data_IF_273308479018
#
_entry.id   IF_273308479018
#
_cell.length_a   1.000
_cell.length_b   1.000
_cell.length_c   1.000
_cell.angle_alpha   90.00
_cell.angle_beta   90.00
_cell.angle_gamma   90.00
#
_symmetry.space_group_name_H-M   'P 1'
#
loop_
_entity.id
_entity.type
_entity.pdbx_description
1 polymer ?
#
# COMPACT_ATOMS: atom_id res chain seq x y z
N UNK A 1 -45.18 34.83 58.52
CA UNK A 1 -44.13 32.87 58.73
C UNK A 1 -43.01 33.39 57.61
N UNK A 2 -42.10 34.18 57.99
CA UNK A 2 -40.38 33.49 58.38
C UNK A 2 -40.22 32.30 57.28
N UNK A 3 -39.29 31.92 56.47
CA UNK A 3 -37.86 32.48 56.58
C UNK A 3 -37.34 32.05 55.12
N UNK A 4 -36.47 33.22 54.91
CA UNK A 4 -35.10 32.84 54.60
C UNK A 4 -34.83 31.63 53.40
N UNK A 5 -33.59 32.37 52.22
CA UNK A 5 -32.73 33.56 52.27
C UNK A 5 -32.02 33.69 51.00
N UNK A 6 -31.25 34.98 50.80
CA UNK A 6 -29.50 34.73 50.19
C UNK A 6 -29.39 34.89 48.97
N UNK A 7 -28.99 36.10 48.40
CA UNK A 7 -28.10 36.86 47.60
C UNK A 7 -26.69 35.66 47.55
N UNK A 8 -26.14 35.16 46.28
CA UNK A 8 -25.32 35.83 45.59
C UNK A 8 -24.42 35.69 44.59
N UNK A 9 -24.60 35.90 43.35
CA UNK A 9 -23.82 36.06 42.42
C UNK A 9 -22.43 35.08 42.04
N UNK A 10 -21.87 34.26 40.96
CA UNK A 10 -20.79 34.31 40.50
C UNK A 10 -21.13 32.07 40.72
N UNK A 11 -20.31 31.55 39.92
CA UNK A 11 -19.38 31.28 38.78
C UNK A 11 -19.92 30.52 37.34
N UNK A 12 -20.18 31.19 36.07
CA UNK A 12 -19.59 30.87 34.50
C UNK A 12 -18.34 29.79 35.39
N UNK A 13 -18.45 28.21 35.61
CA UNK A 13 -17.40 27.38 35.63
C UNK A 13 -18.11 25.78 35.25
N UNK A 14 -18.05 25.63 33.79
CA UNK A 14 -17.79 24.50 33.49
C UNK A 14 -17.41 24.66 32.01
N UNK A 15 -16.17 25.22 31.98
CA UNK A 15 -14.89 24.38 31.36
C UNK A 15 -15.24 23.14 31.07
N UNK A 16 -15.44 22.10 30.19
CA UNK A 16 -15.42 20.48 30.18
C UNK A 16 -13.62 20.59 30.39
N UNK A 17 -13.21 20.19 31.38
CA UNK A 17 -11.95 20.14 31.66
C UNK A 17 -11.72 18.69 31.30
N UNK A 18 -11.22 17.89 30.66
CA UNK A 18 -10.44 16.80 30.35
C UNK A 18 -9.23 16.51 29.07
N UNK A 19 -8.80 17.31 28.59
CA UNK A 19 -7.65 17.17 27.57
C UNK A 19 -6.34 16.74 28.38
N UNK A 20 -6.61 15.58 29.47
CA UNK A 20 -5.04 15.04 29.41
C UNK A 20 -4.75 14.14 28.85
N UNK A 21 -4.23 14.44 27.82
CA UNK A 21 -3.45 13.63 26.80
C UNK A 21 -1.73 13.76 27.40
N UNK A 22 -1.33 12.77 28.21
CA UNK A 22 0.05 13.61 28.58
C UNK A 22 0.70 13.75 27.38
N UNK A 23 1.85 14.24 27.35
CA UNK A 23 2.62 14.53 26.32
C UNK A 23 3.80 13.55 26.30
N UNK A 24 3.98 13.06 25.77
CA UNK A 24 5.03 12.09 25.24
C UNK A 24 6.53 12.26 25.14
N UNK A 25 7.11 13.25 26.64
CA UNK A 25 8.34 13.58 26.17
C UNK A 25 9.12 12.04 26.41
N UNK A 26 9.90 12.71 25.13
CA UNK A 26 11.15 11.47 24.97
C UNK A 26 12.30 11.99 25.74
N UNK A 27 12.60 11.35 26.79
CA UNK A 27 13.53 11.46 27.22
C UNK A 27 14.83 10.61 26.78
N UNK A 28 16.09 11.77 26.32
CA UNK A 28 17.15 11.36 25.68
C UNK A 28 18.35 10.59 26.96
N UNK A 29 18.55 9.46 26.31
CA UNK A 29 19.28 8.72 27.30
C UNK A 29 20.34 9.35 27.53
N UNK A 30 20.93 10.08 28.68
CA UNK A 30 22.40 11.11 28.99
C UNK A 30 23.96 10.48 28.95
N UNK A 31 23.66 9.39 29.40
CA UNK A 31 24.53 8.43 29.47
C UNK A 31 25.55 8.26 28.29
N UNK A 32 26.60 8.74 28.58
CA UNK A 32 27.98 8.82 27.52
C UNK A 32 28.00 7.33 27.35
N UNK A 33 28.13 6.57 26.14
CA UNK A 33 28.00 4.94 25.38
C UNK A 33 28.98 5.36 24.69
N UNK A 34 29.66 4.34 24.47
CA UNK A 34 30.79 4.49 23.45
C UNK A 34 30.07 3.70 22.34
N UNK A 35 29.03 3.58 21.80
CA UNK A 35 27.94 3.11 20.89
C UNK A 35 28.75 3.93 19.55
N UNK A 36 29.21 3.00 18.61
CA UNK A 36 29.95 3.08 17.28
C UNK A 36 28.41 3.85 16.86
N UNK A 37 27.84 4.89 16.57
CA UNK A 37 26.72 5.53 15.77
C UNK A 37 26.96 4.55 14.71
N UNK A 38 25.77 4.26 14.24
CA UNK A 38 25.96 2.99 12.61
C UNK A 38 25.79 4.45 11.61
N UNK A 39 25.69 5.53 12.19
CA UNK A 39 25.94 7.08 11.29
C UNK A 39 26.98 7.21 10.74
N UNK A 40 28.61 6.30 10.33
CA UNK A 40 29.55 6.53 10.06
C UNK A 40 29.69 5.36 8.88
N UNK A 41 28.56 4.37 8.98
CA UNK A 41 28.49 3.44 7.57
C UNK A 41 28.70 4.51 6.24
N UNK A 42 29.67 5.13 5.88
CA UNK A 42 29.46 5.19 4.18
C UNK A 42 28.52 4.07 3.00
N UNK A 43 28.64 3.17 3.32
CA UNK A 43 27.94 1.95 2.41
C UNK A 43 26.39 1.48 2.41
N UNK A 44 25.33 1.87 2.46
CA UNK A 44 23.85 0.64 2.49
C UNK A 44 22.95 2.14 3.21
N UNK A 45 22.92 3.23 2.21
CA UNK A 45 21.72 3.85 3.28
C UNK A 45 20.25 3.84 1.97
N UNK A 46 20.33 2.45 0.87
CA UNK A 46 19.60 2.12 0.05
C UNK A 46 18.63 0.81 0.89
N UNK A 47 17.67 1.26 1.49
CA UNK A 47 16.63 0.44 2.37
C UNK A 47 15.53 -0.38 0.70
N UNK A 48 15.00 -1.57 0.98
CA UNK A 48 14.09 -1.43 0.26
C UNK A 48 12.46 -0.57 -0.41
N UNK A 49 12.88 -0.09 1.00
CA UNK A 49 11.20 1.32 1.09
C UNK A 49 11.76 2.03 0.59
N UNK A 50 13.65 2.70 0.65
CA UNK A 50 13.61 3.61 -0.26
C UNK A 50 13.76 3.90 -1.70
N UNK A 51 14.00 2.31 -2.05
CA UNK A 51 14.26 2.05 -3.35
C UNK A 51 12.78 2.24 -3.73
N UNK A 52 11.69 1.42 -3.29
CA UNK A 52 10.31 1.26 -3.50
C UNK A 52 9.99 2.59 -4.11
N UNK A 53 9.69 3.59 -2.98
CA UNK A 53 9.50 4.72 -3.15
C UNK A 53 10.10 5.28 -4.46
N UNK A 54 11.01 5.64 -4.78
CA UNK A 54 11.60 5.90 -6.07
C UNK A 54 11.53 5.21 -7.31
N UNK A 55 11.41 3.97 -7.71
CA UNK A 55 11.02 3.01 -8.38
C UNK A 55 9.18 3.00 -8.45
N UNK A 56 8.55 3.63 -8.11
CA UNK A 56 7.20 4.07 -8.50
C UNK A 56 6.92 5.15 -9.80
N UNK A 57 7.65 6.13 -9.61
CA UNK A 57 7.49 6.80 -10.92
C UNK A 57 7.56 6.58 -12.15
N UNK A 58 8.91 5.45 -12.34
CA UNK A 58 9.50 4.83 -13.23
C UNK A 58 8.63 3.91 -13.83
N UNK A 59 8.26 2.98 -12.68
CA UNK A 59 7.27 1.83 -13.18
C UNK A 59 6.22 2.35 -13.43
N UNK A 60 5.05 3.31 -13.98
CA UNK A 60 4.58 4.02 -13.96
C UNK A 60 4.30 4.71 -15.19
N UNK A 61 5.73 5.17 -15.76
CA UNK A 61 5.73 5.51 -16.79
C UNK A 61 6.29 4.09 -18.28
N UNK A 62 6.84 3.41 -17.20
CA UNK A 62 7.52 1.82 -18.11
C UNK A 62 7.08 0.96 -17.21
N UNK A 63 6.11 0.31 -17.37
CA UNK A 63 5.66 -1.14 -16.70
C UNK A 63 6.37 -2.33 -16.86
N UNK A 64 7.25 -2.33 -17.91
CA UNK A 64 8.37 -3.33 -18.57
C UNK A 64 9.84 -3.00 -17.97
N UNK A 65 9.98 -2.23 -17.33
CA UNK A 65 11.25 -1.61 -17.19
C UNK A 65 12.24 -2.89 -16.37
N UNK A 66 13.68 -2.89 -16.67
CA UNK A 66 14.00 -3.99 -16.08
C UNK A 66 14.55 -3.34 -14.76
N UNK A 67 15.18 -4.53 -13.88
CA UNK A 67 15.99 -4.49 -12.32
C UNK A 67 17.17 -3.52 -12.66
N UNK A 68 17.51 -3.83 -14.07
CA UNK A 68 19.36 -3.59 -14.40
C UNK A 68 18.62 -2.52 -14.30
N UNK A 69 18.02 -1.77 -15.69
CA UNK A 69 17.62 -0.26 -15.85
C UNK A 69 17.19 0.78 -14.57
N UNK A 70 16.56 -0.07 -14.04
CA UNK A 70 16.09 0.70 -12.34
C UNK A 70 17.70 0.95 -11.64
N UNK A 71 18.65 -0.02 -11.66
CA UNK A 71 19.95 -0.50 -10.93
C UNK A 71 20.71 1.29 -11.14
N UNK A 72 20.81 1.49 -12.52
CA UNK A 72 21.59 2.24 -13.30
C UNK A 72 21.08 3.72 -13.45
N UNK A 73 19.42 3.90 -13.24
CA UNK A 73 18.87 5.20 -13.02
C UNK A 73 19.39 5.60 -11.41
N UNK A 74 18.93 4.83 -10.48
CA UNK A 74 18.65 4.89 -9.08
C UNK A 74 20.59 4.96 -9.05
N UNK A 75 21.88 4.23 -9.41
CA UNK A 75 23.19 5.07 -8.99
C UNK A 75 23.37 6.19 -9.82
N UNK A 76 22.78 6.43 -11.13
CA UNK A 76 23.17 8.02 -11.90
C UNK A 76 22.39 8.97 -11.10
N UNK A 77 21.40 8.65 -10.60
CA UNK A 77 20.73 9.97 -10.40
C UNK A 77 20.84 10.34 -8.56
N UNK A 78 21.37 9.01 -7.77
CA UNK A 78 21.54 9.54 -6.22
C UNK A 78 22.87 9.03 -6.24
N UNK A 79 23.82 8.80 -7.11
CA UNK A 79 25.48 8.49 -6.82
C UNK A 79 25.19 7.38 -5.53
N UNK A 80 24.58 6.14 -5.37
CA UNK A 80 24.28 5.02 -4.54
C UNK A 80 24.74 4.07 -4.86
N UNK A 81 25.89 3.52 -4.21
CA UNK A 81 25.73 1.95 -4.73
C UNK A 81 25.12 0.98 -3.72
N UNK A 82 24.01 0.77 -4.54
CA UNK A 82 22.97 -0.31 -4.46
C UNK A 82 22.72 -1.92 -4.97
N UNK A 83 22.76 -2.55 -4.38
CA UNK A 83 22.62 -4.13 -4.47
C UNK A 83 21.27 -5.16 -5.14
N UNK A 84 21.82 -5.26 -5.83
CA UNK A 84 20.93 -5.58 -7.03
C UNK A 84 19.40 -6.73 -6.41
N UNK A 85 19.44 -7.15 -5.29
CA UNK A 85 18.52 -7.75 -4.70
C UNK A 85 17.71 -7.02 -4.08
N UNK A 86 18.66 -6.01 -3.48
CA UNK A 86 17.72 -4.55 -2.73
C UNK A 86 16.71 -4.46 -4.00
N UNK A 87 17.26 -3.74 -5.08
CA UNK A 87 16.64 -2.94 -6.35
C UNK A 87 15.05 -3.99 -6.33
N UNK A 88 15.52 -5.00 -6.91
CA UNK A 88 14.67 -5.84 -7.11
C UNK A 88 13.07 -6.38 -5.98
N UNK A 89 13.67 -6.30 -4.88
CA UNK A 89 12.69 -6.48 -3.63
C UNK A 89 11.94 -5.21 -3.31
N UNK A 90 12.74 -3.60 -3.92
CA UNK A 90 12.00 -2.44 -4.04
C UNK A 90 10.89 -2.80 -4.88
N UNK A 91 11.57 -2.72 -6.05
CA UNK A 91 10.40 -3.20 -7.28
C UNK A 91 9.38 -4.14 -7.21
N UNK A 92 9.55 -5.26 -6.11
CA UNK A 92 8.21 -5.74 -6.14
C UNK A 92 7.28 -5.32 -4.87
N UNK A 93 7.44 -4.32 -4.75
CA UNK A 93 7.08 -3.47 -3.68
C UNK A 93 6.26 -2.82 -3.78
N UNK A 94 7.01 -1.73 -5.00
CA UNK A 94 6.21 -0.38 -6.05
C UNK A 94 5.16 -0.92 -6.61
N UNK A 95 5.39 -2.42 -7.09
CA UNK A 95 4.52 -3.16 -8.27
C UNK A 95 3.08 -3.41 -7.07
N UNK A 96 3.68 -4.30 -6.26
CA UNK A 96 2.07 -4.27 -4.90
C UNK A 96 1.60 -2.94 -4.70
N UNK A 97 2.20 -1.76 -4.47
CA UNK A 97 2.04 -0.59 -4.33
C UNK A 97 0.96 0.01 -6.08
N UNK A 98 1.54 0.22 -6.55
CA UNK A 98 0.51 0.80 -7.91
C UNK A 98 -0.36 -0.56 -8.26
N UNK A 99 -0.32 -1.40 -8.56
CA UNK A 99 -1.23 -2.65 -8.55
C UNK A 99 -2.08 -3.34 -8.11
N UNK A 100 -1.80 -2.83 -6.61
CA UNK A 100 -1.98 -3.96 -5.08
C UNK A 100 -1.85 -4.93 -5.40
N UNK A 101 -2.45 -5.86 -4.22
CA UNK A 101 -2.39 -7.10 -4.27
C UNK A 101 -2.62 -8.34 -5.15
N UNK A 102 -1.89 -9.13 -6.11
CA UNK A 102 -3.10 -9.86 -6.81
C UNK A 102 -4.08 -10.15 -6.86
N UNK A 103 -4.34 -11.16 -5.87
CA UNK A 103 -5.66 -10.97 -4.50
C UNK A 103 -7.13 -9.85 -4.96
N UNK A 104 -6.26 -8.57 -5.22
CA UNK A 104 -7.14 -7.58 -4.86
C UNK A 104 -7.49 -7.02 -6.09
N UNK A 105 -6.76 -7.50 -7.40
CA UNK A 105 -6.86 -7.65 -8.70
C UNK A 105 -7.95 -8.67 -9.29
N UNK A 106 -7.85 -9.56 -8.62
CA UNK A 106 -8.93 -10.64 -8.82
C UNK A 106 -10.54 -10.47 -8.40
N UNK A 107 -10.23 -9.51 -7.41
CA UNK A 107 -11.49 -9.55 -6.63
C UNK A 107 -12.44 -8.89 -7.86
N UNK A 108 -12.37 -7.78 -8.36
CA UNK A 108 -13.04 -7.20 -9.29
C UNK A 108 -13.50 -8.37 -10.48
N UNK A 109 -12.73 -9.45 -11.07
CA UNK A 109 -13.74 -10.22 -11.61
C UNK A 109 -14.58 -11.14 -11.30
N UNK A 110 -14.44 -11.25 -10.10
CA UNK A 110 -15.37 -11.86 -9.22
C UNK A 110 -16.49 -11.21 -9.19
N UNK A 111 -16.69 -9.80 -8.84
CA UNK A 111 -17.74 -9.24 -8.65
C UNK A 111 -18.39 -9.05 -9.93
N UNK A 112 -17.87 -8.27 -11.26
CA UNK A 112 -17.83 -8.36 -12.51
C UNK A 112 -18.80 -9.88 -12.72
N UNK A 113 -18.30 -11.09 -12.49
CA UNK A 113 -19.31 -12.67 -12.54
C UNK A 113 -20.40 -12.11 -12.34
N UNK A 114 -20.89 -11.90 -10.47
CA UNK A 114 -21.39 -11.68 -9.61
C UNK A 114 -22.84 -10.87 -10.53
N UNK A 115 -22.13 -9.52 -10.82
CA UNK A 115 -22.86 -8.40 -11.39
C UNK A 115 -23.90 -9.08 -12.96
N UNK A 116 -23.07 -9.64 -13.58
CA UNK A 116 -23.09 -10.68 -14.81
C UNK A 116 -24.46 -11.26 -14.42
N UNK A 117 -24.27 -12.43 -13.87
CA UNK A 117 -25.55 -13.48 -13.38
C UNK A 117 -26.93 -12.76 -12.79
N UNK A 118 -26.49 -11.67 -11.94
CA UNK A 118 -27.69 -10.30 -11.35
C UNK A 118 -28.25 -9.93 -12.70
N UNK A 119 -28.12 -9.81 -13.89
CA UNK A 119 -28.38 -8.76 -14.74
C UNK A 119 -28.58 -9.50 -16.43
N UNK A 120 -28.38 -10.95 -15.97
CA UNK A 120 -28.70 -12.16 -17.14
C UNK A 120 -28.27 -13.14 -16.42
N UNK A 121 -29.62 -14.17 -16.00
CA UNK A 121 -29.50 -15.16 -14.99
C UNK A 121 -29.37 -16.26 -15.90
N UNK A 122 -28.61 -17.36 -15.66
CA UNK A 122 -28.26 -18.44 -16.37
C UNK A 122 -26.81 -18.43 -17.37
N UNK A 123 -26.63 -16.77 -18.03
CA UNK A 123 -24.90 -16.85 -18.60
C UNK A 123 -23.68 -17.35 -17.38
N UNK A 124 -22.70 -17.82 -17.72
CA UNK A 124 -21.74 -18.50 -16.92
C UNK A 124 -20.68 -17.49 -17.70
N UNK A 125 -19.53 -16.57 -17.10
CA UNK A 125 -18.50 -16.08 -17.64
C UNK A 125 -17.48 -16.96 -17.49
N UNK A 126 -16.74 -17.65 -18.45
CA UNK A 126 -15.65 -18.44 -18.22
C UNK A 126 -14.53 -17.48 -18.62
N UNK A 127 -13.43 -17.24 -17.91
CA UNK A 127 -12.25 -16.21 -18.31
C UNK A 127 -10.67 -17.46 -18.52
N UNK A 128 -11.13 -17.62 -19.34
CA UNK A 128 -9.49 -17.96 -19.64
C UNK A 128 -8.40 -17.56 -20.45
N UNK A 129 -7.46 -18.01 -20.03
CA UNK A 129 -6.09 -17.25 -20.31
C UNK A 129 -5.53 -17.53 -21.33
N UNK A 130 -5.86 -17.14 -22.61
CA UNK A 130 -4.93 -17.95 -23.94
C UNK A 130 -3.70 -17.38 -24.00
N UNK A 131 -2.49 -18.50 -24.29
CA UNK A 131 -1.44 -17.86 -24.77
C UNK A 131 -1.53 -17.81 -26.30
N UNK A 132 -1.18 -16.66 -26.70
CA UNK A 132 -1.22 -16.62 -28.58
C UNK A 132 0.19 -15.75 -29.14
N UNK A 133 0.68 -16.81 -29.72
CA UNK A 133 2.14 -16.21 -30.09
C UNK A 133 3.29 -15.32 -29.13
N UNK A 134 3.30 -15.79 -27.93
CA UNK A 134 3.62 -15.41 -26.41
C UNK A 134 3.33 -14.50 -26.13
N UNK A 135 2.36 -13.93 -26.67
CA UNK A 135 1.63 -12.58 -25.70
C UNK A 135 0.36 -13.67 -25.08
N UNK A 136 -0.01 -13.19 -23.75
CA UNK A 136 -1.33 -12.99 -22.99
C UNK A 136 -2.51 -12.67 -23.73
N UNK A 137 -3.49 -13.12 -24.21
CA UNK A 137 -5.15 -12.74 -24.55
C UNK A 137 -5.87 -13.21 -23.61
N UNK A 138 -6.56 -12.25 -23.33
CA UNK A 138 -7.83 -12.80 -22.13
C UNK A 138 -8.67 -12.67 -23.34
N UNK A 139 -9.36 -13.99 -23.36
CA UNK A 139 -10.63 -14.33 -24.31
C UNK A 139 -11.60 -14.55 -23.58
N UNK A 140 -12.58 -14.06 -23.34
CA UNK A 140 -13.75 -13.82 -22.61
C UNK A 140 -14.92 -14.50 -24.07
N UNK A 141 -15.34 -16.22 -23.00
CA UNK A 141 -16.40 -16.75 -23.99
C UNK A 141 -17.76 -16.51 -22.84
N UNK A 142 -18.80 -15.74 -23.28
CA UNK A 142 -20.23 -16.14 -22.19
C UNK A 142 -20.78 -17.28 -22.96
N UNK A 143 -20.86 -18.57 -22.25
CA UNK A 143 -21.68 -19.30 -22.74
C UNK A 143 -23.22 -20.06 -21.57
N UNK A 144 -24.06 -19.84 -22.48
CA UNK A 144 -25.57 -20.36 -22.01
C UNK A 144 -24.97 -21.76 -20.71
N UNK A 145 -25.80 -21.37 -19.56
CA UNK A 145 -25.83 -22.58 -17.96
C UNK A 145 -26.65 -23.92 -18.62
N UNK A 146 -27.26 -24.03 -20.09
CA UNK A 146 -28.19 -24.73 -20.52
C UNK A 146 -27.20 -26.44 -21.49
N UNK A 147 -25.69 -25.40 -21.58
CA UNK A 147 -25.02 -26.28 -22.56
C UNK A 147 -23.66 -26.70 -21.88
N UNK A 148 -23.58 -27.06 -20.65
CA UNK A 148 -22.27 -28.39 -19.36
C UNK A 148 -22.69 -29.05 -19.95
N UNK A 149 -21.75 -30.06 -20.43
CA UNK A 149 -22.28 -31.72 -20.09
C UNK A 149 -21.79 -31.50 -18.35
N UNK A 150 -23.05 -32.39 -18.43
CA UNK A 150 -23.26 -33.17 -17.05
C UNK A 150 -22.76 -33.65 -16.67
N UNK A 151 -21.73 -33.69 -15.48
CA UNK A 151 -20.88 -34.47 -14.97
C UNK A 151 -21.13 -35.89 -14.61
#
# INVERSE_FOLDING_TARGET
MKRRGVTTSLETASIFLFCLFPSREVTKISVKHKCSSTGRIKNSMTSQGWVAQRTVPLIQSDPTIGCKELLENLQDTYGTTTDYHTVWKGKDIAQKEIYGSMRQSFQYLFNFEAEVEKRSPGNIVEVDMKMVHGCWLWHWLMRHRSNLPQL
#
